data_IF_490139646723
#
_entry.id   IF_490139646723
#
_cell.length_a   1.000
_cell.length_b   1.000
_cell.length_c   1.000
_cell.angle_alpha   90.00
_cell.angle_beta   90.00
_cell.angle_gamma   90.00
#
_symmetry.space_group_name_H-M   'P 1'
#
loop_
_entity.id
_entity.type
_entity.pdbx_description
1 polymer ?
#
# COMPACT_ATOMS: atom_id res chain seq x y z
N UNK A 1 -0.30 19.23 -20.21
CA UNK A 1 -0.58 18.28 -19.85
C UNK A 1 -0.62 18.30 -17.94
N UNK A 2 -1.76 18.12 -17.59
CA UNK A 2 -1.56 18.35 -16.09
C UNK A 2 -0.83 17.80 -15.15
N UNK A 3 -0.29 18.48 -14.46
CA UNK A 3 1.37 17.50 -13.65
C UNK A 3 0.75 16.71 -13.04
N UNK A 4 1.05 15.36 -13.11
CA UNK A 4 0.73 14.47 -12.53
C UNK A 4 1.55 14.23 -11.40
N UNK A 5 0.62 13.98 -10.79
CA UNK A 5 0.95 14.52 -9.40
C UNK A 5 2.06 13.40 -9.08
N UNK A 6 2.92 13.63 -8.58
CA UNK A 6 4.31 12.94 -8.53
C UNK A 6 4.33 12.11 -7.22
N UNK A 7 3.20 12.44 -6.18
CA UNK A 7 3.33 11.80 -4.78
C UNK A 7 1.97 10.63 -4.80
N UNK A 8 1.15 10.87 -6.06
CA UNK A 8 0.19 9.89 -6.63
C UNK A 8 1.12 8.74 -6.96
N UNK A 9 1.60 8.65 -7.44
CA UNK A 9 2.78 7.86 -8.18
C UNK A 9 3.67 7.32 -7.85
N UNK A 10 4.47 7.98 -6.59
CA UNK A 10 5.19 7.10 -5.65
C UNK A 10 4.47 6.58 -4.77
N UNK A 11 3.29 6.96 -4.29
CA UNK A 11 2.60 6.03 -3.13
C UNK A 11 2.33 4.94 -4.15
N UNK A 12 1.63 5.02 -4.94
CA UNK A 12 1.06 3.72 -6.09
C UNK A 12 2.56 2.34 -6.11
N UNK A 13 3.54 2.88 -6.30
CA UNK A 13 4.54 2.34 -6.67
C UNK A 13 4.90 1.67 -5.12
N UNK A 14 4.72 2.71 -4.26
CA UNK A 14 5.11 1.70 -2.82
C UNK A 14 3.75 0.74 -2.86
N UNK A 15 2.64 0.69 -2.78
CA UNK A 15 1.66 0.06 -2.94
C UNK A 15 2.15 -1.42 -3.41
N UNK A 16 2.13 -1.54 -4.71
CA UNK A 16 2.27 -2.56 -5.84
C UNK A 16 3.70 -2.97 -5.43
N UNK A 17 5.09 -2.72 -4.56
CA UNK A 17 6.03 -3.26 -4.25
C UNK A 17 5.30 -3.95 -2.94
N UNK A 18 4.36 -3.34 -2.20
CA UNK A 18 4.15 -4.09 -0.53
C UNK A 18 3.54 -5.09 -1.13
N UNK A 19 2.68 -5.23 -1.99
CA UNK A 19 1.89 -6.19 -2.67
C UNK A 19 2.57 -7.64 -3.18
N UNK A 20 3.11 -7.02 -3.87
CA UNK A 20 4.38 -7.86 -4.09
C UNK A 20 5.18 -8.86 -3.32
N UNK A 21 5.34 -7.78 -1.96
CA UNK A 21 6.22 -8.58 -1.17
C UNK A 21 5.50 -9.71 -0.48
N UNK A 22 4.25 -8.94 -0.37
CA UNK A 22 3.38 -9.90 0.53
C UNK A 22 2.55 -10.86 -0.23
N UNK A 23 2.55 -10.99 -1.43
CA UNK A 23 2.06 -12.21 -2.71
C UNK A 23 3.43 -13.55 -2.49
N UNK A 24 4.26 -12.75 -2.45
CA UNK A 24 6.06 -13.84 -2.13
C UNK A 24 5.97 -14.42 -0.93
N UNK A 25 5.95 -13.66 0.28
CA UNK A 25 5.77 -14.18 1.24
C UNK A 25 4.94 -15.00 1.42
N UNK A 26 3.45 -15.33 1.44
CA UNK A 26 2.17 -15.98 1.07
C UNK A 26 2.75 -17.38 0.59
N UNK A 27 3.79 -17.19 -0.91
CA UNK A 27 4.16 -18.54 -1.63
C UNK A 27 5.34 -18.77 -1.00
N UNK A 28 6.14 -18.40 0.06
CA UNK A 28 7.24 -19.09 0.53
C UNK A 28 6.51 -19.65 2.43
N UNK A 29 5.32 -19.64 2.55
CA UNK A 29 4.57 -20.43 3.53
C UNK A 29 4.12 -20.80 2.80
N UNK A 30 3.79 -21.30 1.99
CA UNK A 30 3.15 -22.95 1.71
C UNK A 30 4.86 -23.60 1.61
N UNK A 31 6.27 -23.33 1.40
CA UNK A 31 7.09 -24.23 1.63
C UNK A 31 7.71 -24.60 2.66
N UNK A 32 7.29 -23.48 3.51
CA UNK A 32 7.87 -23.79 4.91
C UNK A 32 8.21 -24.74 5.70
N UNK A 33 9.22 -25.49 6.38
CA UNK A 33 9.56 -26.65 6.53
C UNK A 33 9.51 -26.49 8.61
N UNK A 34 9.49 -25.36 9.03
CA UNK A 34 9.93 -25.56 10.87
C UNK A 34 8.57 -23.66 10.55
N UNK A 35 7.90 -24.47 11.95
CA UNK A 35 7.61 -23.24 13.32
C UNK A 35 8.00 -22.07 12.82
N UNK A 36 8.77 -21.81 13.03
CA UNK A 36 9.71 -20.55 13.35
C UNK A 36 9.92 -19.80 12.13
N UNK A 37 10.36 -20.54 10.84
CA UNK A 37 10.46 -20.15 9.80
C UNK A 37 8.68 -18.96 9.09
N UNK A 38 7.74 -20.53 9.71
CA UNK A 38 6.55 -20.45 8.98
C UNK A 38 6.45 -18.36 9.88
N UNK A 39 6.29 -18.58 11.09
CA UNK A 39 6.40 -17.48 12.47
C UNK A 39 7.42 -16.03 11.88
N UNK A 40 7.75 -16.17 11.13
CA UNK A 40 8.81 -14.99 10.29
C UNK A 40 8.35 -14.70 9.49
N UNK A 41 7.69 -15.23 8.33
CA UNK A 41 7.11 -14.81 7.13
C UNK A 41 5.98 -14.53 7.53
N UNK A 42 5.02 -14.84 8.51
CA UNK A 42 3.66 -14.09 9.05
C UNK A 42 3.93 -13.14 9.71
N UNK A 43 4.69 -12.89 10.54
CA UNK A 43 5.45 -11.07 10.77
C UNK A 43 6.11 -10.40 9.82
N UNK A 44 6.76 -10.79 8.89
CA UNK A 44 7.10 -10.13 7.90
C UNK A 44 5.65 -9.95 6.76
N UNK A 45 4.50 -10.02 6.71
CA UNK A 45 3.64 -10.29 5.77
C UNK A 45 2.23 -9.30 6.39
N UNK A 46 1.95 -9.62 7.87
CA UNK A 46 1.50 -8.10 8.39
C UNK A 46 2.16 -6.70 8.61
N UNK A 47 3.77 -6.59 8.69
CA UNK A 47 4.13 -5.47 8.46
C UNK A 47 4.39 -5.18 7.52
N UNK A 48 3.70 -5.37 6.80
CA UNK A 48 3.53 -4.70 4.55
C UNK A 48 2.14 -4.43 4.47
N UNK A 49 1.61 -5.42 5.41
CA UNK A 49 -0.25 -5.05 5.58
C UNK A 49 -0.70 -4.27 5.74
N UNK A 50 0.42 -3.56 7.35
CA UNK A 50 0.15 -2.68 7.93
C UNK A 50 0.89 -1.11 7.16
N UNK A 51 2.05 -1.13 6.08
CA UNK A 51 2.31 -0.38 5.28
C UNK A 51 1.10 -0.01 3.95
N UNK A 52 0.58 -1.13 3.44
CA UNK A 52 -0.58 -0.89 2.66
C UNK A 52 -1.37 -0.24 3.15
N UNK A 53 -2.00 -0.50 4.25
CA UNK A 53 -3.21 0.26 4.83
C UNK A 53 -3.30 1.65 5.33
N UNK A 54 -1.73 1.88 5.79
CA UNK A 54 -1.29 3.27 6.00
C UNK A 54 -1.33 4.38 4.37
N UNK A 55 -0.65 3.57 3.52
CA UNK A 55 -0.51 4.24 2.11
C UNK A 55 -2.09 4.51 1.53
N UNK A 56 -2.94 3.39 1.60
CA UNK A 56 -4.50 3.06 1.59
C UNK A 56 -5.38 4.01 1.96
N UNK A 57 -4.66 4.64 2.85
CA UNK A 57 -5.27 5.96 3.79
C UNK A 57 -4.70 7.32 3.18
N UNK A 58 -3.22 7.36 2.90
CA UNK A 58 -2.91 8.45 2.48
C UNK A 58 -3.42 9.01 0.96
N UNK A 59 -3.60 7.62 -0.09
CA UNK A 59 -4.37 8.10 -1.19
C UNK A 59 -5.78 8.37 -1.14
N UNK A 60 -6.36 7.92 -0.15
CA UNK A 60 -7.78 7.94 0.04
C UNK A 60 -8.23 9.76 0.45
N UNK A 61 -7.21 10.13 1.30
CA UNK A 61 -6.92 11.16 1.90
C UNK A 61 -6.86 12.12 0.81
N UNK A 62 -5.77 11.93 -0.02
CA UNK A 62 -5.58 13.08 -1.58
C UNK A 62 -6.68 13.12 -2.14
N UNK A 63 -7.11 11.89 -2.58
CA UNK A 63 -8.49 12.01 -3.52
C UNK A 63 -9.29 12.54 -3.02
N UNK A 64 -9.72 12.83 -1.25
CA UNK A 64 -10.86 13.47 -0.81
C UNK A 64 -10.64 14.86 -0.93
N UNK A 65 -9.27 14.67 -0.91
CA UNK A 65 -8.59 17.08 -1.30
C UNK A 65 -8.81 16.95 -2.47
N UNK A 66 -8.50 16.20 -3.15
CA UNK A 66 -8.96 16.63 -4.73
C UNK A 66 -10.17 16.85 -5.16
N UNK A 67 -11.72 16.11 -4.84
CA UNK A 67 -12.51 16.11 -4.33
C UNK A 67 -13.10 17.88 -4.04
N UNK A 68 -12.67 17.91 -2.81
CA UNK A 68 -13.15 19.00 -2.15
C UNK A 68 -12.76 20.26 -2.89
N UNK A 69 -11.51 19.86 -3.24
CA UNK A 69 -10.76 21.17 -3.92
C UNK A 69 -12.19 21.98 -4.91
N UNK A 70 -13.09 21.10 -5.62
CA UNK A 70 -13.75 21.49 -6.70
C UNK A 70 -15.07 22.20 -5.78
N UNK A 71 -15.31 22.08 -4.42
CA UNK A 71 -16.27 22.45 -3.66
C UNK A 71 -16.27 24.33 -3.91
N UNK A 72 -15.05 24.75 -4.07
CA UNK A 72 -14.68 26.09 -3.80
C UNK A 72 -15.07 27.25 -4.86
N UNK A 73 -15.55 26.61 -6.26
CA UNK A 73 -15.57 27.24 -7.37
C UNK A 73 -16.59 27.93 -7.42
N UNK A 74 -18.02 27.60 -6.49
CA UNK A 74 -19.21 28.06 -6.92
C UNK A 74 -19.65 28.58 -5.52
N UNK A 75 -19.01 29.52 -5.19
CA UNK A 75 -19.42 31.19 -4.40
C UNK A 75 -18.84 32.34 -5.06
#
# INVERSE_FOLDING_TARGET
MPERNDKFDEISEQLDENILAVKGTLELMDASVTEDELRKLLLRAIERMDIIQKLSGDILMALKNCFNKKGDINK
#
